data_IF_001939043939
#
_entry.id   IF_001939043939
#
_cell.length_a   1.000
_cell.length_b   1.000
_cell.length_c   1.000
_cell.angle_alpha   90.00
_cell.angle_beta   90.00
_cell.angle_gamma   90.00
#
_symmetry.space_group_name_H-M   'P 1'
#
loop_
_entity.id
_entity.type
_entity.pdbx_description
1 polymer ?
#
# COMPACT_ATOMS: atom_id res chain seq x y z
N UNK A 1 -42.22 44.26 -31.66
CA UNK A 1 -41.72 43.09 -31.75
C UNK A 1 -40.76 42.64 -30.54
N UNK A 2 -40.48 42.21 -29.59
CA UNK A 2 -39.12 41.80 -28.86
C UNK A 2 -38.52 40.33 -28.79
N UNK A 3 -37.21 40.69 -28.30
CA UNK A 3 -36.11 39.79 -27.96
C UNK A 3 -34.87 39.76 -28.77
N UNK A 4 -33.74 39.65 -28.20
CA UNK A 4 -32.96 39.60 -26.83
C UNK A 4 -31.04 39.54 -27.05
N UNK A 5 -30.68 40.28 -26.90
CA UNK A 5 -29.20 40.18 -26.39
C UNK A 5 -28.94 39.08 -26.04
N UNK A 6 -28.35 37.95 -26.68
CA UNK A 6 -27.45 36.66 -25.79
C UNK A 6 -26.10 37.31 -25.48
N UNK A 7 -25.94 37.20 -24.23
CA UNK A 7 -24.53 37.87 -23.25
C UNK A 7 -24.31 36.03 -23.37
N UNK A 8 -23.11 35.56 -24.02
CA UNK A 8 -22.31 34.67 -23.88
C UNK A 8 -21.47 34.68 -22.78
N UNK A 9 -21.53 34.10 -22.10
CA UNK A 9 -21.91 33.63 -20.33
C UNK A 9 -20.56 32.78 -20.92
N UNK A 10 -18.91 32.69 -20.99
CA UNK A 10 -18.00 31.81 -20.65
C UNK A 10 -17.66 31.49 -19.56
N UNK A 11 -18.50 30.09 -19.11
CA UNK A 11 -18.15 29.97 -17.96
C UNK A 11 -16.47 29.43 -18.51
N UNK A 12 -15.33 29.71 -17.91
CA UNK A 12 -14.53 29.45 -17.29
C UNK A 12 -14.72 28.12 -15.95
N UNK A 13 -14.95 27.24 -16.61
CA UNK A 13 -14.92 26.03 -15.87
C UNK A 13 -13.34 25.71 -14.89
N UNK A 14 -13.30 26.53 -13.74
CA UNK A 14 -12.02 26.15 -12.95
C UNK A 14 -12.12 24.52 -13.03
N UNK A 15 -10.45 24.70 -13.81
CA UNK A 15 -9.89 23.48 -14.14
C UNK A 15 -9.38 22.90 -12.35
N UNK A 16 -10.01 22.65 -11.67
CA UNK A 16 -9.88 22.49 -9.76
C UNK A 16 -9.56 21.09 -10.33
N UNK A 17 -8.48 20.60 -9.56
CA UNK A 17 -7.93 19.52 -9.48
C UNK A 17 -8.65 18.94 -9.50
N UNK A 18 -9.02 17.41 -10.20
CA UNK A 18 -9.87 15.96 -9.61
C UNK A 18 -8.48 15.40 -9.92
N UNK A 19 -8.41 14.73 -8.78
CA UNK A 19 -8.02 13.43 -8.53
C UNK A 19 -8.24 12.04 -9.76
N UNK A 20 -7.28 11.51 -10.16
CA UNK A 20 -7.46 10.61 -10.91
C UNK A 20 -7.67 8.77 -10.09
N UNK A 21 -8.57 9.02 -9.02
CA UNK A 21 -8.60 7.88 -7.81
C UNK A 21 -9.35 6.92 -8.23
N UNK A 22 -10.80 7.39 -8.59
CA UNK A 22 -12.15 6.83 -8.89
C UNK A 22 -12.07 5.18 -9.11
N UNK A 23 -11.12 4.90 -9.98
CA UNK A 23 -11.18 3.28 -10.95
C UNK A 23 -10.20 2.64 -10.20
N UNK A 24 -9.69 3.16 -9.30
CA UNK A 24 -8.64 1.54 -8.50
C UNK A 24 -9.26 1.05 -7.52
N UNK A 25 -9.50 -0.64 -7.59
CA UNK A 25 -10.14 -1.34 -6.50
C UNK A 25 -9.61 -1.22 -5.17
N UNK A 26 -10.08 -1.68 -4.38
CA UNK A 26 -10.09 -1.60 -2.88
C UNK A 26 -8.94 -3.14 -2.83
N UNK A 27 -8.17 -3.11 -1.84
CA UNK A 27 -7.62 -4.63 -1.80
C UNK A 27 -8.60 -5.30 -0.79
N UNK A 28 -8.52 -6.60 -1.42
CA UNK A 28 -8.81 -7.64 -1.26
C UNK A 28 -8.69 -8.02 0.02
N UNK A 29 -9.55 -9.07 0.73
CA UNK A 29 -9.42 -9.18 2.35
C UNK A 29 -7.91 -10.30 2.34
N UNK A 30 -7.93 -10.93 1.27
CA UNK A 30 -6.52 -11.80 1.02
C UNK A 30 -5.18 -10.82 1.44
N UNK A 31 -5.55 -9.60 0.71
CA UNK A 31 -4.16 -8.96 0.01
C UNK A 31 -4.08 -7.98 1.87
N UNK A 32 -5.05 -7.81 2.53
CA UNK A 32 -4.74 -7.11 3.43
C UNK A 32 -4.75 -8.01 4.49
N UNK A 33 -5.15 -9.13 4.69
CA UNK A 33 -4.85 -10.37 5.73
C UNK A 33 -3.09 -10.64 5.23
N UNK A 34 -2.71 -10.80 4.33
CA UNK A 34 -1.63 -10.79 4.15
C UNK A 34 -0.27 -9.84 4.64
N UNK A 35 -0.66 -8.33 3.98
CA UNK A 35 0.05 -6.82 4.04
C UNK A 35 -0.12 -7.25 5.64
N UNK A 36 -1.00 -7.71 6.40
CA UNK A 36 -1.16 -7.14 8.37
C UNK A 36 -0.60 -8.10 8.76
N UNK A 37 -0.58 -9.35 8.32
CA UNK A 37 0.33 -10.68 8.91
C UNK A 37 1.69 -10.54 9.02
N UNK A 38 2.06 -10.24 7.74
CA UNK A 38 3.78 -9.85 7.54
C UNK A 38 3.98 -8.66 8.17
N UNK A 39 3.43 -7.54 8.63
CA UNK A 39 3.58 -6.51 9.17
C UNK A 39 3.70 -6.90 10.91
N UNK A 40 3.10 -7.46 11.14
CA UNK A 40 3.03 -7.98 12.54
C UNK A 40 4.09 -8.58 12.49
N UNK A 41 4.36 -10.06 12.05
CA UNK A 41 5.74 -10.91 12.27
C UNK A 41 6.66 -10.12 11.94
N UNK A 42 6.58 -9.31 11.22
CA UNK A 42 7.97 -8.08 11.20
C UNK A 42 7.79 -7.86 12.58
N UNK A 43 6.88 -6.87 13.52
CA UNK A 43 7.10 -6.30 14.36
C UNK A 43 7.68 -7.39 15.45
N UNK A 44 7.51 -8.25 15.04
CA UNK A 44 7.67 -9.60 16.48
C UNK A 44 8.73 -10.08 16.03
N UNK A 45 9.40 -9.96 15.33
CA UNK A 45 10.60 -10.46 15.40
C UNK A 45 10.83 -12.03 14.75
N UNK A 46 9.33 -12.20 14.07
CA UNK A 46 9.28 -13.68 13.94
C UNK A 46 9.67 -13.57 12.18
N UNK A 47 11.00 -13.72 11.67
CA UNK A 47 11.57 -13.55 10.73
C UNK A 47 11.25 -14.55 9.45
N UNK A 48 10.81 -15.99 10.10
CA UNK A 48 10.39 -17.19 9.21
C UNK A 48 9.27 -16.84 8.72
N UNK A 49 7.79 -16.56 9.23
CA UNK A 49 6.69 -16.21 9.27
C UNK A 49 6.60 -15.21 8.19
N UNK A 50 7.19 -13.57 8.40
CA UNK A 50 7.33 -12.65 7.42
C UNK A 50 7.71 -13.70 6.34
N UNK A 51 9.01 -14.13 5.74
CA UNK A 51 9.26 -14.21 4.64
C UNK A 51 8.37 -14.98 4.14
N UNK A 52 7.34 -15.58 4.75
CA UNK A 52 7.05 -16.63 4.01
C UNK A 52 5.45 -15.91 3.11
N UNK A 53 5.41 -14.55 3.91
CA UNK A 53 4.48 -13.89 2.88
C UNK A 53 4.99 -13.18 1.59
N UNK A 54 5.97 -13.44 1.58
CA UNK A 54 7.02 -12.57 -0.02
C UNK A 54 6.94 -13.38 -0.85
N UNK A 55 7.02 -12.36 -1.96
CA UNK A 55 7.53 -13.15 -3.50
C UNK A 55 8.67 -13.80 -3.31
N UNK A 56 9.92 -14.94 -4.64
CA UNK A 56 10.84 -15.62 -3.61
C UNK A 56 11.84 -14.32 -4.02
N UNK A 57 11.71 -13.54 -5.06
CA UNK A 57 12.84 -12.66 -5.51
C UNK A 57 12.99 -11.26 -3.74
N UNK A 58 11.51 -11.26 -3.37
CA UNK A 58 12.19 -10.41 -2.31
C UNK A 58 12.50 -10.86 -0.65
N UNK A 59 11.91 -12.22 -0.98
CA UNK A 59 12.67 -13.26 0.03
C UNK A 59 13.94 -13.34 0.34
N UNK A 60 14.39 -13.91 -1.01
CA UNK A 60 15.79 -13.51 -0.55
C UNK A 60 16.37 -12.53 -1.01
N UNK A 61 16.14 -11.19 -1.11
CA UNK A 61 16.63 -10.00 -0.99
C UNK A 61 16.87 -9.86 1.22
N UNK A 62 16.08 -10.07 1.37
CA UNK A 62 15.72 -10.02 2.90
C UNK A 62 16.54 -11.09 3.58
N UNK A 63 16.43 -12.30 3.24
CA UNK A 63 17.66 -12.92 3.54
C UNK A 63 18.95 -12.97 3.50
N UNK A 64 19.37 -12.11 2.42
CA UNK A 64 21.14 -11.67 2.01
C UNK A 64 20.86 -10.08 2.53
N UNK A 65 19.97 -9.93 3.39
CA UNK A 65 20.02 -8.48 3.69
C UNK A 65 19.26 -8.71 5.27
N UNK A 66 19.68 -9.55 6.17
CA UNK A 66 19.03 -9.16 7.84
C UNK A 66 19.13 -8.46 8.77
N UNK A 67 19.79 -7.41 7.96
CA UNK A 67 20.09 -6.10 8.86
C UNK A 67 18.98 -5.00 8.74
N UNK A 68 18.25 -5.57 6.97
CA UNK A 68 17.04 -4.20 7.00
C UNK A 68 16.08 -4.75 7.56
N UNK A 69 15.94 -6.03 7.84
CA UNK A 69 14.56 -6.60 8.70
C UNK A 69 14.83 -6.52 10.03
N UNK A 70 15.83 -6.18 10.23
CA UNK A 70 16.39 -6.00 12.37
C UNK A 70 15.95 -4.62 12.31
N UNK A 71 16.15 -3.62 11.05
CA UNK A 71 16.18 -2.11 11.37
C UNK A 71 14.33 -2.24 11.25
N UNK A 72 13.80 -2.67 10.08
CA UNK A 72 12.33 -2.47 10.35
C UNK A 72 11.40 -2.62 11.58
N UNK A 73 12.49 -4.02 11.95
CA UNK A 73 11.81 -4.64 13.53
C UNK A 73 11.81 -3.65 15.10
N UNK A 74 13.15 -3.11 14.68
CA UNK A 74 13.53 -1.71 15.82
C UNK A 74 12.39 -0.27 15.57
N UNK A 75 12.48 -0.09 14.81
CA UNK A 75 11.74 1.09 13.78
C UNK A 75 10.53 0.74 14.25
N UNK A 76 9.57 -0.01 13.98
CA UNK A 76 8.15 -0.14 14.31
C UNK A 76 8.04 -0.21 15.53
N UNK A 77 6.95 0.80 16.17
CA UNK A 77 6.45 0.69 17.60
C UNK A 77 5.85 -0.25 18.57
N UNK A 78 6.08 -0.50 19.72
CA UNK A 78 5.99 -1.77 20.27
C UNK A 78 4.48 -1.64 21.50
N UNK A 79 3.94 -0.51 21.23
CA UNK A 79 2.88 -0.18 21.42
C UNK A 79 1.45 -0.28 21.19
N UNK A 80 0.42 -0.42 21.57
CA UNK A 80 -0.61 -0.85 21.10
C UNK A 80 -1.27 0.15 19.64
N UNK A 81 -1.49 -0.30 18.93
CA UNK A 81 -2.00 0.37 17.96
C UNK A 81 -3.40 1.29 17.87
N UNK A 82 -3.55 2.52 17.35
CA UNK A 82 -5.30 2.80 17.69
C UNK A 82 -5.91 2.70 16.30
N UNK A 83 -5.03 2.73 15.33
CA UNK A 83 -5.74 2.68 14.55
C UNK A 83 -5.09 2.18 13.11
N UNK A 84 -5.44 1.39 11.57
CA UNK A 84 -5.46 1.60 10.53
C UNK A 84 -6.22 2.26 9.45
N UNK A 85 -5.69 2.75 8.73
CA UNK A 85 -6.02 3.59 7.62
C UNK A 85 -5.64 3.11 6.19
N UNK A 86 -6.65 2.74 4.86
CA UNK A 86 -6.04 2.63 3.60
C UNK A 86 -6.05 4.27 3.07
N UNK A 87 -4.63 4.70 2.36
CA UNK A 87 -4.20 5.60 2.43
C UNK A 87 -4.37 6.27 0.54
N UNK A 88 -3.46 5.26 0.35
CA UNK A 88 -3.39 5.13 -0.77
C UNK A 88 -3.67 3.69 -1.88
N UNK A 89 -4.37 3.55 -2.67
CA UNK A 89 -4.12 2.92 -3.73
C UNK A 89 -3.59 2.95 -5.60
N UNK A 90 -2.90 2.26 -6.21
CA UNK A 90 -2.59 2.80 -7.05
C UNK A 90 -2.12 1.53 -8.17
N UNK A 91 -2.37 1.28 -9.28
CA UNK A 91 -1.42 0.61 -10.44
C UNK A 91 -0.26 0.72 -10.80
N UNK A 92 0.19 0.64 -10.88
CA UNK A 92 1.72 0.83 -11.45
C UNK A 92 2.29 0.11 -12.49
N UNK A 93 2.72 0.39 -13.78
CA UNK A 93 3.34 -0.54 -15.12
C UNK A 93 4.56 -0.32 -14.55
N UNK A 94 5.56 -1.00 -14.55
CA UNK A 94 6.48 -1.22 -14.66
C UNK A 94 6.89 -1.58 -16.12
N UNK A 95 8.68 -1.02 -15.96
CA UNK A 95 9.21 -1.34 -17.34
C UNK A 95 9.37 -2.52 -18.21
N UNK A 96 9.33 -3.90 -16.91
CA UNK A 96 8.78 -5.39 -17.95
C UNK A 96 7.62 -5.52 -18.00
N UNK A 97 6.91 -4.96 -18.15
CA UNK A 97 5.05 -4.76 -18.63
C UNK A 97 4.27 -5.57 -17.45
N UNK A 98 5.42 -5.91 -16.04
CA UNK A 98 4.37 -5.96 -14.92
C UNK A 98 3.73 -5.31 -14.33
N UNK A 99 2.72 -5.17 -13.93
CA UNK A 99 1.42 -4.22 -13.44
C UNK A 99 1.45 -4.72 -11.84
N UNK A 100 1.95 -3.58 -11.16
CA UNK A 100 1.94 -3.46 -9.66
C UNK A 100 0.85 -3.11 -9.00
N UNK A 101 -0.14 -3.99 -8.44
CA UNK A 101 -1.06 -3.01 -7.00
C UNK A 101 -0.69 -2.70 -5.92
N UNK A 102 -0.19 -1.56 -5.88
CA UNK A 102 0.39 -0.93 -4.75
C UNK A 102 -0.57 -0.09 -3.72
N UNK A 103 -0.45 -0.49 -2.22
CA UNK A 103 -0.97 -0.09 -1.41
C UNK A 103 -0.14 0.60 -0.46
N UNK A 104 -0.83 1.77 0.33
CA UNK A 104 -0.05 2.57 1.66
C UNK A 104 -1.04 2.58 2.55
N UNK A 105 -0.72 1.92 3.93
CA UNK A 105 -1.52 2.15 4.84
C UNK A 105 -0.64 2.93 5.86
N UNK A 106 -1.61 4.18 6.56
CA UNK A 106 -0.96 4.66 7.98
C UNK A 106 -1.87 3.85 8.81
N UNK A 107 -0.34 3.70 10.19
CA UNK A 107 -0.93 3.10 10.95
C UNK A 107 -0.54 4.09 12.66
N UNK A 108 -1.44 4.12 13.20
CA UNK A 108 -1.29 5.16 14.43
C UNK A 108 -1.16 4.36 15.58
N UNK A 109 -0.17 5.07 16.25
CA UNK A 109 0.50 4.61 17.45
C UNK A 109 0.01 6.01 18.71
N UNK A 110 0.49 5.83 19.91
CA UNK A 110 0.42 6.91 20.50
C UNK A 110 0.78 7.96 20.40
N UNK A 111 2.54 7.70 20.08
CA UNK A 111 3.46 8.55 20.02
C UNK A 111 3.64 8.69 18.49
N UNK A 112 3.74 7.94 17.42
CA UNK A 112 4.31 7.69 16.04
C UNK A 112 3.11 7.32 15.34
N UNK A 113 3.52 7.71 13.75
CA UNK A 113 2.63 7.51 13.15
C UNK A 113 3.51 6.23 12.05
N UNK A 114 2.92 5.10 11.50
CA UNK A 114 4.15 4.50 10.73
C UNK A 114 2.92 4.34 9.18
N UNK A 115 4.00 4.47 8.16
CA UNK A 115 3.49 4.26 6.53
C UNK A 115 3.95 3.16 6.17
N UNK A 116 3.23 2.47 5.76
CA UNK A 116 3.33 0.85 5.46
C UNK A 116 2.61 0.99 3.99
N UNK A 117 4.06 0.68 2.77
CA UNK A 117 3.63 1.09 2.01
C UNK A 117 3.83 -0.94 1.25
N UNK A 118 2.92 -1.20 0.08
CA UNK A 118 3.15 -2.71 -0.01
C UNK A 118 2.72 -3.15 -1.29
N UNK A 119 3.18 -3.64 -2.38
CA UNK A 119 2.58 -3.91 -3.43
C UNK A 119 2.42 -5.71 -3.86
N UNK A 120 1.77 -5.73 -4.85
CA UNK A 120 1.26 -6.83 -5.22
C UNK A 120 1.00 -7.30 -6.93
N UNK A 121 1.15 -8.13 -7.33
CA UNK A 121 0.68 -8.37 -8.89
C UNK A 121 -0.45 -8.51 -8.91
N UNK A 122 -0.99 -7.67 -10.23
CA UNK A 122 -1.97 -7.06 -10.57
C UNK A 122 -3.44 -8.25 -11.07
N UNK A 123 -2.61 -9.57 -11.13
CA UNK A 123 -3.05 -10.39 -11.55
C UNK A 123 -2.97 -11.89 -11.55
N UNK A 124 -1.61 -12.13 -10.91
CA UNK A 124 -1.35 -13.47 -10.60
C UNK A 124 -1.73 -13.75 -9.17
N UNK A 125 -2.20 -12.99 -8.50
CA UNK A 125 -2.13 -13.18 -6.90
C UNK A 125 -3.64 -12.76 -6.60
N UNK A 126 -4.89 -12.55 -7.31
CA UNK A 126 -6.02 -12.59 -7.59
C UNK A 126 -6.53 -14.47 -7.35
N UNK A 127 -6.83 -14.34 -6.13
CA UNK A 127 -7.72 -15.79 -5.22
C UNK A 127 -7.71 -16.91 -6.34
N UNK A 128 -7.29 -17.60 -5.95
CA UNK A 128 -7.49 -19.38 -6.30
C UNK A 128 -7.54 -19.80 -4.81
N UNK A 129 -8.49 -20.75 -4.64
CA UNK A 129 -8.62 -21.15 -3.58
C UNK A 129 -6.91 -22.04 -2.51
N UNK A 130 -6.08 -21.80 -3.65
CA UNK A 130 -4.78 -22.51 -2.91
C UNK A 130 -3.44 -21.65 -2.63
N UNK A 131 -3.66 -20.44 -3.59
CA UNK A 131 -2.37 -19.51 -3.74
C UNK A 131 -3.31 -18.14 -2.91
N UNK A 132 -2.50 -17.92 -1.57
CA UNK A 132 -2.48 -16.61 -0.86
C UNK A 132 -1.71 -15.45 -1.62
N UNK A 133 -1.73 -14.14 -1.49
CA UNK A 133 -1.41 -12.74 -2.00
C UNK A 133 0.05 -12.98 -1.82
N UNK A 134 1.03 -12.81 -2.27
CA UNK A 134 2.17 -12.11 -2.05
C UNK A 134 3.11 -10.86 -2.24
N UNK A 135 3.45 -10.62 -1.20
CA UNK A 135 3.92 -8.95 -1.10
C UNK A 135 5.22 -9.29 -2.20
N UNK A 136 5.30 -8.36 -3.02
CA UNK A 136 6.16 -8.05 -3.97
C UNK A 136 7.28 -7.01 -3.94
N UNK A 137 6.71 -6.09 -2.95
CA UNK A 137 7.21 -5.00 -2.42
C UNK A 137 6.93 -4.51 -1.25
N UNK A 138 8.07 -4.29 -0.06
CA UNK A 138 7.39 -3.45 1.38
C UNK A 138 8.53 -2.59 1.12
N UNK A 139 7.82 -1.21 1.96
CA UNK A 139 8.18 -0.14 2.91
C UNK A 139 7.97 0.23 4.51
N UNK A 140 8.33 -0.04 5.01
CA UNK A 140 7.89 0.89 6.50
C UNK A 140 8.91 2.17 6.70
N UNK A 141 8.06 3.38 7.03
CA UNK A 141 8.12 4.60 7.14
C UNK A 141 7.78 5.24 8.86
N UNK A 142 8.41 5.24 9.85
CA UNK A 142 8.03 5.91 10.75
C UNK A 142 8.05 7.27 11.29
N UNK A 143 7.20 7.94 11.42
CA UNK A 143 7.11 9.41 11.49
C UNK A 143 6.59 9.69 13.43
N UNK A 144 7.38 10.79 14.11
CA UNK A 144 6.94 11.02 15.40
C UNK A 144 7.96 10.31 16.21
N UNK A 145 7.95 11.05 17.69
CA UNK A 145 9.48 10.63 18.91
C UNK A 145 8.32 10.68 20.32
#
# INVERSE_FOLDING_TARGET
MKIRCVICATILSLAGCGQVQDNVPEPTEAQQQVAFSAYTDLQKGQYEQFLSHLEPELQQYFQENQRVMKKFTSAIPKDTERSRTLMIKKIEQQANHSQQYKVSYEIAYPKNLVQYDVSFDEGINALTAKNQPKIRNLNIQVFGE
#
